data_IF_171436910848
#
_entry.id   IF_171436910848
#
_cell.length_a   1.000
_cell.length_b   1.000
_cell.length_c   1.000
_cell.angle_alpha   90.00
_cell.angle_beta   90.00
_cell.angle_gamma   90.00
#
_symmetry.space_group_name_H-M   'P 1'
#
loop_
_entity.id
_entity.type
_entity.pdbx_description
1 polymer ?
#
# COMPACT_ATOMS: atom_id res chain seq x y z
N UNK A 1 3.32 -15.53 11.43
CA UNK A 1 2.80 -14.23 11.36
C UNK A 1 1.23 -14.03 11.36
N UNK A 2 0.62 -15.10 10.89
CA UNK A 2 -0.99 -15.59 10.56
C UNK A 2 -1.41 -16.03 12.23
N UNK A 3 -0.81 -17.10 12.68
CA UNK A 3 -1.75 -17.47 14.12
C UNK A 3 -1.78 -16.10 15.04
N UNK A 4 -0.74 -15.60 15.31
CA UNK A 4 -0.70 -13.95 15.77
C UNK A 4 -1.75 -13.37 15.56
N UNK A 5 -1.63 -12.95 14.10
CA UNK A 5 -2.90 -12.01 13.85
C UNK A 5 -4.21 -12.43 13.95
N UNK A 6 -4.87 -13.38 13.44
CA UNK A 6 -6.27 -14.47 14.42
C UNK A 6 -6.18 -14.33 15.89
N UNK A 7 -4.88 -14.57 16.64
CA UNK A 7 -5.20 -14.35 18.20
C UNK A 7 -5.34 -12.83 18.02
N UNK A 8 -4.69 -11.88 17.89
CA UNK A 8 -5.07 -10.74 18.05
C UNK A 8 -6.34 -9.62 17.33
N UNK A 9 -6.87 -10.52 16.24
CA UNK A 9 -8.35 -10.62 15.77
C UNK A 9 -9.22 -10.65 16.71
N UNK A 10 -9.52 -11.43 17.18
CA UNK A 10 -10.28 -12.41 18.37
C UNK A 10 -10.46 -11.48 19.35
N UNK A 11 -9.00 -10.99 20.10
CA UNK A 11 -9.43 -10.35 21.04
C UNK A 11 -9.58 -9.10 20.77
N UNK A 12 -9.33 -8.28 19.86
CA UNK A 12 -9.85 -7.10 19.37
C UNK A 12 -10.95 -6.86 19.15
N UNK A 13 -11.50 -7.84 18.20
CA UNK A 13 -13.26 -7.80 17.80
C UNK A 13 -13.98 -8.45 19.48
N UNK A 14 -13.54 -9.18 20.16
CA UNK A 14 -13.88 -9.10 21.59
C UNK A 14 -14.07 -8.09 22.26
N UNK A 15 -13.53 -7.21 22.20
CA UNK A 15 -13.26 -5.39 22.79
C UNK A 15 -14.05 -4.59 21.89
N UNK A 16 -14.85 -5.31 20.31
CA UNK A 16 -15.37 -3.85 19.38
C UNK A 16 -14.32 -3.57 18.58
N UNK A 17 -12.94 -4.11 18.90
CA UNK A 17 -12.58 -3.14 17.53
C UNK A 17 -11.79 -4.10 16.66
N UNK A 18 -11.41 -3.60 15.36
CA UNK A 18 -11.14 -4.18 14.13
C UNK A 18 -9.45 -4.12 14.27
N UNK A 19 -8.99 -5.23 13.40
CA UNK A 19 -7.46 -5.28 13.01
C UNK A 19 -7.01 -4.75 11.66
N UNK A 20 -6.53 -3.89 11.54
CA UNK A 20 -5.50 -3.71 9.89
C UNK A 20 -4.05 -4.21 10.38
N UNK A 21 -3.43 -4.78 9.27
CA UNK A 21 -2.13 -5.42 8.83
C UNK A 21 -1.30 -4.71 8.15
N UNK A 22 -0.59 -4.04 8.35
CA UNK A 22 0.79 -3.42 7.35
C UNK A 22 1.27 -4.51 6.69
N UNK A 23 1.60 -4.30 5.76
CA UNK A 23 2.61 -5.54 4.59
C UNK A 23 3.47 -4.61 3.39
N UNK A 24 4.46 -5.04 3.74
CA UNK A 24 5.44 -4.80 1.92
C UNK A 24 4.54 -4.55 0.94
N UNK A 25 4.64 -3.70 -0.09
CA UNK A 25 3.95 -3.89 -1.54
C UNK A 25 4.60 -4.97 -2.35
N UNK A 26 5.24 -5.77 -2.07
CA UNK A 26 6.07 -6.99 -2.45
C UNK A 26 5.72 -8.22 -1.94
N UNK A 27 4.95 -8.17 -1.17
CA UNK A 27 3.32 -9.37 -0.49
C UNK A 27 2.62 -9.47 -1.41
N UNK A 28 2.19 -8.38 -2.30
CA UNK A 28 0.86 -8.77 -3.48
C UNK A 28 1.52 -9.74 -4.90
N UNK A 29 3.10 -10.16 -4.69
CA UNK A 29 3.62 -10.36 -6.13
C UNK A 29 2.84 -12.06 -5.70
N UNK A 30 2.99 -13.29 -7.10
CA UNK A 30 2.54 -14.14 -7.68
C UNK A 30 3.90 -15.26 -6.58
N UNK A 31 4.94 -14.82 -6.17
CA UNK A 31 6.19 -15.50 -5.86
C UNK A 31 5.94 -15.46 -4.10
N UNK A 32 6.23 -15.84 -3.42
CA UNK A 32 7.23 -16.21 -2.05
C UNK A 32 8.25 -15.12 -1.64
N UNK A 33 7.80 -13.78 -1.09
CA UNK A 33 9.18 -13.29 -0.54
C UNK A 33 10.06 -13.38 0.59
N UNK A 34 11.17 -13.22 0.46
CA UNK A 34 12.30 -12.60 1.99
C UNK A 34 11.60 -12.95 3.26
N UNK A 35 10.50 -11.63 2.76
CA UNK A 35 10.23 -10.73 4.40
C UNK A 35 8.79 -12.46 5.14
N UNK A 36 8.75 -12.96 4.45
CA UNK A 36 7.75 -13.95 5.48
C UNK A 36 6.22 -13.98 5.46
N UNK A 37 6.26 -12.49 4.48
CA UNK A 37 4.30 -11.56 4.55
C UNK A 37 3.99 -12.75 3.47
N UNK A 38 2.54 -13.44 3.57
CA UNK A 38 1.90 -14.38 2.33
C UNK A 38 0.44 -13.53 2.84
N UNK A 39 0.28 -13.08 1.20
CA UNK A 39 -1.10 -11.88 1.41
C UNK A 39 -2.20 -12.48 1.83
N UNK A 40 -2.54 -13.72 1.22
CA UNK A 40 -3.47 -14.68 1.74
C UNK A 40 -4.08 -15.02 3.02
N UNK A 41 -2.64 -15.18 3.03
CA UNK A 41 -2.89 -15.78 4.89
C UNK A 41 -3.06 -14.33 5.60
N UNK A 42 -2.19 -13.19 5.36
CA UNK A 42 -2.68 -11.79 6.50
C UNK A 42 -4.27 -11.63 5.98
N UNK A 43 -4.70 -11.76 4.68
CA UNK A 43 -6.18 -10.90 4.78
C UNK A 43 -7.05 -11.45 4.91
N UNK A 44 -6.82 -12.97 5.17
CA UNK A 44 -8.18 -13.55 5.84
C UNK A 44 -7.65 -14.15 7.66
N UNK A 45 -6.60 -12.79 8.17
CA UNK A 45 -6.52 -12.79 9.20
C UNK A 45 -7.02 -11.41 10.50
N UNK A 46 -6.65 -10.30 8.48
CA UNK A 46 -7.48 -9.06 9.20
C UNK A 46 -8.66 -8.72 8.78
N UNK A 47 -9.15 -7.29 8.90
CA UNK A 47 -10.36 -6.54 8.36
C UNK A 47 -9.45 -5.81 7.46
N UNK A 48 -8.66 -5.11 7.48
CA UNK A 48 -8.05 -4.30 6.49
C UNK A 48 -6.45 -4.52 6.43
N UNK A 49 -6.39 -5.07 4.93
CA UNK A 49 -4.74 -4.90 4.65
C UNK A 49 -4.14 -3.91 4.07
N UNK A 50 -2.77 -3.16 4.43
CA UNK A 50 -2.53 -1.87 3.94
C UNK A 50 -1.17 -2.39 3.48
N UNK A 51 -1.48 -2.80 1.77
CA UNK A 51 0.12 -2.52 1.22
C UNK A 51 1.28 -1.60 1.49
N UNK A 52 2.29 -1.69 1.40
CA UNK A 52 3.16 0.10 0.96
C UNK A 52 3.78 -0.37 -0.19
N UNK A 53 3.01 0.07 -1.24
CA UNK A 53 3.73 0.08 -2.57
C UNK A 53 4.50 1.52 -2.91
N UNK A 54 5.23 1.97 -2.09
CA UNK A 54 6.25 3.51 -2.07
C UNK A 54 7.09 2.98 -3.55
N UNK A 55 6.88 4.07 -4.09
CA UNK A 55 7.46 3.99 -5.48
C UNK A 55 9.61 4.39 -5.71
N UNK A 56 9.76 5.08 -4.45
CA UNK A 56 10.73 5.35 -4.44
C UNK A 56 11.67 3.92 -3.29
N UNK A 57 11.15 3.23 -2.76
CA UNK A 57 11.43 1.79 -2.22
C UNK A 57 11.90 0.87 -3.19
N UNK A 58 11.13 0.49 -4.49
CA UNK A 58 11.52 0.02 -5.53
C UNK A 58 12.70 0.26 -6.01
N UNK A 59 13.72 -1.04 -6.86
CA UNK A 59 14.74 -0.89 -7.13
C UNK A 59 14.83 -0.46 -8.84
N UNK A 60 15.25 0.31 -9.11
CA UNK A 60 15.57 0.72 -10.30
C UNK A 60 15.66 -0.23 -11.40
N UNK A 61 15.07 -0.30 -12.61
CA UNK A 61 15.27 -1.87 -13.74
C UNK A 61 15.97 -1.60 -14.89
N UNK A 62 17.38 -1.00 -14.98
CA UNK A 62 17.97 0.07 -16.15
C UNK A 62 17.55 0.77 -15.93
N UNK A 63 17.03 1.61 -16.82
CA UNK A 63 16.79 3.37 -16.75
C UNK A 63 15.54 3.55 -16.77
N UNK A 64 14.88 2.39 -16.06
CA UNK A 64 13.13 2.28 -15.06
C UNK A 64 13.64 2.63 -14.26
N UNK A 65 12.55 4.07 -13.52
CA UNK A 65 12.84 4.48 -12.35
C UNK A 65 11.32 4.56 -11.40
N UNK A 66 11.10 3.38 -10.48
CA UNK A 66 9.75 3.27 -10.59
C UNK A 66 9.13 4.89 -9.48
N UNK A 67 10.11 5.49 -8.87
CA UNK A 67 9.79 6.84 -8.70
C UNK A 67 9.41 8.06 -9.24
N UNK A 68 9.46 8.08 -10.57
CA UNK A 68 9.75 8.82 -11.65
C UNK A 68 8.56 8.18 -12.24
N UNK A 69 7.40 7.31 -11.93
CA UNK A 69 6.36 6.65 -12.55
C UNK A 69 5.24 5.98 -11.67
N UNK A 70 5.08 6.95 -10.83
CA UNK A 70 3.99 6.51 -9.19
C UNK A 70 2.68 6.11 -9.84
N UNK A 71 2.13 5.95 -10.95
CA UNK A 71 0.97 5.58 -11.37
C UNK A 71 1.38 4.24 -11.64
N UNK A 72 2.16 3.35 -12.55
CA UNK A 72 2.64 2.47 -13.01
C UNK A 72 2.95 1.66 -11.72
N UNK A 73 3.81 2.17 -11.11
CA UNK A 73 4.30 1.28 -9.61
C UNK A 73 2.88 0.85 -9.04
N UNK A 74 2.26 1.74 -8.81
CA UNK A 74 1.04 1.48 -7.53
C UNK A 74 0.11 0.93 -8.51
N UNK A 75 -0.12 0.95 -9.95
CA UNK A 75 -1.42 0.09 -10.48
C UNK A 75 -0.61 -1.27 -10.60
N UNK A 76 0.56 -1.24 -10.62
CA UNK A 76 1.29 -3.05 -11.10
C UNK A 76 0.76 -3.57 -9.15
N UNK A 77 1.16 -2.63 -8.21
CA UNK A 77 1.03 -3.05 -6.89
C UNK A 77 -0.78 -3.64 -6.92
N UNK A 78 -2.18 -2.15 -7.43
CA UNK A 78 -3.44 -2.82 -7.02
C UNK A 78 -3.45 -4.09 -7.69
N UNK A 79 -2.92 -4.15 -9.31
CA UNK A 79 -3.45 -5.51 -9.65
C UNK A 79 -2.75 -6.53 -9.65
N UNK A 80 -1.71 -6.65 -8.85
CA UNK A 80 -1.43 -8.05 -7.97
C UNK A 80 -2.03 -8.46 -6.36
N UNK A 81 -2.35 -7.31 -5.64
CA UNK A 81 -3.40 -7.38 -4.97
C UNK A 81 -4.89 -7.43 -4.49
N UNK A 82 -5.04 -6.73 -5.84
CA UNK A 82 -6.79 -8.05 -6.40
C UNK A 82 -6.66 -9.39 -6.88
N UNK A 83 -5.35 -9.75 -7.63
CA UNK A 83 -5.62 -11.24 -8.20
C UNK A 83 -5.29 -12.03 -6.76
N UNK A 84 -4.28 -11.28 -5.43
CA UNK A 84 -4.89 -11.94 -4.24
C UNK A 84 -5.45 -11.98 -3.42
N UNK A 85 -6.46 -10.97 -3.38
CA UNK A 85 -7.93 -11.34 -2.60
C UNK A 85 -8.64 -11.88 -3.66
N UNK A 86 -8.74 -12.23 -4.76
CA UNK A 86 -9.75 -13.14 -5.76
C UNK A 86 -9.41 -14.79 -5.11
N UNK A 87 -7.67 -14.79 -4.83
CA UNK A 87 -7.79 -16.36 -4.12
C UNK A 87 -7.69 -16.21 -2.15
N UNK A 88 -8.44 -15.56 -2.15
CA UNK A 88 -8.37 -15.40 -0.69
C UNK A 88 -10.28 -15.33 0.04
N UNK A 89 -10.32 -16.78 0.73
CA UNK A 89 -11.57 -16.69 1.38
C UNK A 89 -11.67 -15.76 2.16
N UNK A 90 -13.03 -14.81 2.37
CA UNK A 90 -13.40 -13.70 3.20
C UNK A 90 -12.24 -12.63 2.89
N UNK A 91 -11.68 -12.10 2.18
CA UNK A 91 -10.47 -10.88 2.13
C UNK A 91 -10.52 -10.11 2.77
N UNK A 92 -9.79 -9.07 3.89
CA UNK A 92 -9.97 -7.35 4.08
C UNK A 92 -10.04 -6.72 3.36
N UNK A 93 -10.60 -5.89 3.47
CA UNK A 93 -10.29 -4.51 2.87
C UNK A 93 -9.27 -4.11 2.71
N UNK A 94 -8.66 -3.95 1.27
CA UNK A 94 -7.92 -3.30 0.98
C UNK A 94 -7.48 -1.83 1.14
N UNK A 95 -6.64 -1.26 1.67
CA UNK A 95 -6.67 0.18 2.34
C UNK A 95 -4.83 0.52 2.06
N UNK A 96 -4.75 1.03 1.14
CA UNK A 96 -3.27 1.12 0.46
C UNK A 96 -2.96 2.18 1.08
N UNK A 97 -1.36 2.08 1.95
CA UNK A 97 -0.43 3.22 1.92
C UNK A 97 -0.09 3.86 0.74
N UNK A 98 -0.27 5.58 0.26
CA UNK A 98 0.70 6.03 -0.90
C UNK A 98 1.80 6.82 -0.15
N UNK A 99 2.51 7.22 -0.60
CA UNK A 99 3.80 8.16 -1.14
C UNK A 99 3.56 9.41 -1.09
N UNK A 100 4.18 10.34 0.66
CA UNK A 100 3.13 11.67 0.50
C UNK A 100 4.84 12.54 1.00
N UNK A 101 5.66 12.27 0.27
CA UNK A 101 7.21 12.76 1.02
C UNK A 101 7.60 12.93 -0.24
N UNK A 102 8.81 13.23 -0.56
CA UNK A 102 9.66 13.60 -1.97
C UNK A 102 10.81 12.56 -2.12
N UNK A 103 10.73 12.25 -2.84
CA UNK A 103 11.55 10.99 -3.56
C UNK A 103 13.56 11.11 -3.14
N UNK A 104 13.23 10.48 -2.40
CA UNK A 104 14.80 10.07 -1.26
C UNK A 104 15.62 9.47 -2.30
N UNK A 105 15.44 9.05 -3.64
CA UNK A 105 16.75 8.73 -4.38
C UNK A 105 16.92 9.32 -5.87
N UNK A 106 18.21 9.46 -6.35
CA UNK A 106 18.11 10.04 -7.71
C UNK A 106 17.71 9.93 -8.90
N UNK A 107 17.24 10.73 -9.50
CA UNK A 107 16.67 12.11 -9.37
C UNK A 107 15.92 12.27 -8.64
N UNK A 108 15.88 13.10 -7.65
CA UNK A 108 15.14 13.39 -5.99
C UNK A 108 14.64 14.37 -6.74
N UNK A 109 13.01 13.84 -7.09
CA UNK A 109 11.80 14.20 -7.72
C UNK A 109 11.07 14.95 -6.59
N UNK A 110 10.56 15.54 -6.55
CA UNK A 110 9.63 16.97 -5.99
C UNK A 110 8.48 16.13 -6.40
N UNK A 111 7.88 15.53 -5.39
CA UNK A 111 7.01 14.40 -5.13
C UNK A 111 5.53 15.18 -4.55
N UNK A 112 4.88 15.63 -5.36
CA UNK A 112 3.56 16.60 -5.62
C UNK A 112 2.17 16.26 -5.46
N UNK A 113 1.57 16.73 -5.63
CA UNK A 113 0.09 16.61 -6.26
C UNK A 113 -0.43 15.65 -7.30
N UNK A 114 0.16 15.74 -7.97
CA UNK A 114 0.27 15.19 -9.42
C UNK A 114 0.54 14.10 -9.30
N UNK A 115 1.99 13.30 -8.72
CA UNK A 115 2.19 12.11 -7.98
C UNK A 115 0.90 11.42 -7.19
N UNK A 116 0.89 12.06 -6.03
CA UNK A 116 -0.11 11.50 -5.26
C UNK A 116 -1.52 11.07 -6.12
N UNK A 117 -2.13 12.18 -7.01
CA UNK A 117 -3.21 12.60 -7.68
C UNK A 117 -2.94 10.82 -8.52
N UNK A 118 -1.74 10.31 -9.11
CA UNK A 118 -1.58 9.09 -9.89
C UNK A 118 -1.60 8.22 -9.19
N UNK A 119 -0.56 8.05 -8.16
CA UNK A 119 -0.97 6.74 -7.20
C UNK A 119 -2.70 6.77 -6.76
N UNK A 120 -3.41 7.57 -5.86
CA UNK A 120 -5.38 7.61 -5.82
C UNK A 120 -5.53 6.96 -6.82
N UNK A 121 -5.47 7.67 -8.36
CA UNK A 121 -5.91 6.63 -9.67
C UNK A 121 -5.48 5.62 -10.03
N UNK A 122 -4.38 5.27 -9.70
CA UNK A 122 -3.81 3.83 -9.89
C UNK A 122 -4.49 2.81 -8.97
N UNK A 123 -4.49 3.20 -7.86
CA UNK A 123 -5.51 2.20 -6.61
C UNK A 123 -7.18 2.10 -7.33
N UNK A 124 -7.42 3.65 -7.51
CA UNK A 124 -9.07 3.28 -8.52
C UNK A 124 -9.04 2.81 -9.12
N UNK A 125 -8.25 2.47 -10.42
CA UNK A 125 -8.35 1.67 -11.57
C UNK A 125 -7.94 0.09 -11.71
N UNK A 126 -7.20 -0.18 -10.47
CA UNK A 126 -7.48 -1.59 -9.99
C UNK A 126 -8.40 -2.34 -8.70
N UNK A 127 -9.02 -1.21 -8.53
CA UNK A 127 -10.71 -1.95 -7.58
C UNK A 127 -9.85 -1.78 -6.44
N UNK A 128 -8.38 -1.27 -5.58
CA UNK A 128 -8.26 -1.25 -4.73
C UNK A 128 -9.36 -0.41 -3.81
N UNK A 129 -10.38 -0.41 -3.80
CA UNK A 129 -11.60 0.44 -3.06
C UNK A 129 -11.76 0.52 -1.59
N UNK A 130 -11.21 0.38 -1.01
CA UNK A 130 -11.17 0.11 0.92
C UNK A 130 -10.41 1.63 1.18
N UNK A 131 -10.47 2.53 0.44
CA UNK A 131 -9.69 3.75 0.45
C UNK A 131 -7.71 3.59 0.69
N UNK A 132 -7.02 4.45 1.06
CA UNK A 132 -5.82 4.70 1.24
C UNK A 132 -5.35 5.13 2.49
N UNK A 133 -4.29 5.69 2.75
CA UNK A 133 -3.45 6.52 4.04
C UNK A 133 -2.40 6.90 3.14
N UNK A 134 -1.67 8.19 3.58
CA UNK A 134 -0.40 9.07 3.22
C UNK A 134 0.41 9.04 3.87
N UNK A 135 1.59 8.29 3.97
CA UNK A 135 2.69 7.83 4.63
C UNK A 135 3.44 9.28 4.39
N UNK A 136 3.97 10.17 5.51
CA UNK A 136 4.94 11.03 5.53
C UNK A 136 5.70 10.91 6.97
N UNK A 137 7.01 10.74 6.87
CA UNK A 137 7.34 10.14 8.10
C UNK A 137 8.37 10.93 9.08
N UNK A 138 7.92 12.15 8.39
CA UNK A 138 8.28 13.86 9.18
C UNK A 138 7.60 14.40 9.16
N UNK A 139 5.95 13.78 9.20
CA UNK A 139 4.76 14.52 9.79
C UNK A 139 5.01 16.03 8.95
N UNK A 140 5.37 16.18 8.08
CA UNK A 140 5.55 17.57 7.77
C UNK A 140 4.38 18.40 7.29
N UNK A 141 3.48 19.23 7.83
CA UNK A 141 1.82 19.68 7.89
C UNK A 141 2.46 20.54 6.16
N UNK A 142 3.17 21.25 6.10
CA UNK A 142 2.98 22.12 4.68
C UNK A 142 3.14 20.94 3.42
N UNK A 143 3.89 19.85 3.71
CA UNK A 143 3.46 18.71 2.67
C UNK A 143 2.30 18.20 2.46
N UNK A 144 1.67 17.93 3.22
CA UNK A 144 0.34 17.65 3.41
C UNK A 144 -0.39 18.82 3.00
N UNK A 145 -0.87 19.85 3.32
CA UNK A 145 -0.97 21.04 2.56
C UNK A 145 -1.04 21.10 0.86
N UNK A 146 0.15 20.95 0.57
CA UNK A 146 0.80 20.82 -0.98
C UNK A 146 0.21 20.06 -1.69
N UNK A 147 -0.23 18.47 -1.13
CA UNK A 147 -0.89 17.40 -1.87
C UNK A 147 -2.48 17.40 -1.06
N UNK A 148 -2.91 18.76 -0.72
CA UNK A 148 -4.28 18.50 -0.14
C UNK A 148 -5.53 17.76 -1.60
N UNK A 149 -4.86 18.98 -2.66
CA UNK A 149 -6.33 18.95 -3.52
C UNK A 149 -5.93 17.34 -4.50
N UNK A 150 -5.38 16.42 -4.44
CA UNK A 150 -5.07 14.83 -4.97
C UNK A 150 -5.69 13.97 -3.94
N UNK A 151 -6.06 14.66 -2.72
CA UNK A 151 -6.88 13.66 -2.00
C UNK A 151 -8.24 13.44 -2.02
N UNK A 152 -9.04 14.39 -2.75
CA UNK A 152 -10.23 14.50 -3.26
C UNK A 152 -10.93 13.54 -4.40
#
# INVERSE_FOLDING_TARGET
>A
VQRFLLYAAERLHSAGYYLSGDVFGECANPYVTACGQYWPAISAAVDAISGMPYPDHYSAQGDYKPWEHPYDTVHMFGAAAAARQAETASPAAVRTWIQAYNAIREPYNTYGAEEVAAEVRALRDTGCSGGFMTWNGGSDINKYQSIISALS
#
